data_IF_274077341273
#
_entry.id   IF_274077341273
#
_cell.length_a   1.000
_cell.length_b   1.000
_cell.length_c   1.000
_cell.angle_alpha   90.00
_cell.angle_beta   90.00
_cell.angle_gamma   90.00
#
_symmetry.space_group_name_H-M   'P 1'
#
loop_
_entity.id
_entity.type
_entity.pdbx_description
1 polymer ?
#
# COMPACT_ATOMS: atom_id res chain seq x y z
N UNK A 1 28.95 -6.10 -12.43
CA UNK A 1 29.09 -4.71 -11.90
C UNK A 1 29.43 -3.91 -12.67
N UNK A 2 28.84 -2.53 -13.11
CA UNK A 2 30.13 -1.13 -13.51
C UNK A 2 29.87 -0.61 -12.35
N UNK A 3 31.14 -0.04 -12.55
CA UNK A 3 32.18 1.28 -11.53
C UNK A 3 32.18 2.61 -12.41
N UNK A 4 31.99 3.06 -11.94
CA UNK A 4 31.42 4.78 -12.41
C UNK A 4 32.69 5.56 -11.80
N UNK A 5 32.72 7.20 -12.35
CA UNK A 5 33.60 8.12 -11.61
C UNK A 5 31.95 8.86 -11.21
N UNK A 6 32.25 9.47 -10.19
CA UNK A 6 31.21 10.04 -9.38
C UNK A 6 30.77 11.26 -10.39
N UNK A 7 31.68 11.66 -10.88
CA UNK A 7 31.10 13.09 -12.06
C UNK A 7 30.31 12.65 -13.23
N UNK A 8 30.65 11.77 -13.44
CA UNK A 8 30.37 10.89 -15.02
C UNK A 8 28.88 10.10 -14.12
N UNK A 9 28.78 9.76 -13.10
CA UNK A 9 27.52 9.59 -12.66
C UNK A 9 26.79 10.80 -11.97
N UNK A 10 26.75 11.54 -12.01
CA UNK A 10 26.10 12.50 -11.46
C UNK A 10 25.33 13.30 -12.39
N UNK A 11 25.97 13.51 -13.85
CA UNK A 11 25.95 14.01 -15.17
C UNK A 11 24.89 12.73 -15.88
N UNK A 12 24.77 12.18 -15.45
CA UNK A 12 24.10 11.22 -16.03
C UNK A 12 22.34 11.46 -15.73
N UNK A 13 21.48 11.53 -16.68
CA UNK A 13 20.40 11.41 -17.09
C UNK A 13 19.37 10.23 -16.78
N UNK A 14 18.54 10.08 -15.71
CA UNK A 14 18.18 8.77 -15.32
C UNK A 14 16.69 9.48 -15.34
N UNK A 15 16.00 8.27 -16.47
CA UNK A 15 14.67 8.08 -16.73
C UNK A 15 13.71 8.61 -15.11
N UNK A 16 13.13 9.25 -15.13
CA UNK A 16 11.84 9.44 -14.03
C UNK A 16 11.05 7.91 -13.78
N UNK A 17 11.33 7.45 -12.72
CA UNK A 17 11.04 6.29 -12.07
C UNK A 17 9.07 6.16 -12.21
N UNK A 18 8.31 5.27 -12.50
CA UNK A 18 7.14 5.20 -12.81
C UNK A 18 6.59 5.39 -12.02
N UNK A 19 5.15 5.78 -11.98
CA UNK A 19 4.25 5.97 -11.08
C UNK A 19 3.08 4.74 -11.28
N UNK A 20 2.74 4.15 -10.27
CA UNK A 20 1.78 3.00 -10.33
C UNK A 20 0.56 4.26 -10.04
N UNK A 21 0.46 5.42 -9.68
CA UNK A 21 -1.03 6.24 -8.84
C UNK A 21 -0.38 7.56 -9.15
N UNK A 22 -0.07 8.33 -9.70
CA UNK A 22 0.86 9.38 -9.66
C UNK A 22 0.37 10.79 -8.26
N UNK A 23 1.92 11.04 -8.38
CA UNK A 23 1.96 11.22 -6.57
C UNK A 23 2.10 10.53 -5.43
N UNK A 24 1.34 8.86 -6.04
CA UNK A 24 0.82 8.24 -4.38
C UNK A 24 1.44 7.07 -4.08
N UNK A 25 1.56 6.25 -5.50
CA UNK A 25 1.65 4.90 -5.55
C UNK A 25 3.31 4.84 -6.74
N UNK A 26 4.80 4.74 -5.73
CA UNK A 26 5.88 4.81 -7.02
C UNK A 26 5.79 3.10 -7.21
N UNK A 27 6.29 3.32 -8.86
CA UNK A 27 6.63 2.15 -9.56
C UNK A 27 7.91 1.24 -9.22
N UNK A 28 8.55 1.77 -7.96
CA UNK A 28 9.64 0.90 -7.28
C UNK A 28 9.50 0.96 -5.82
N UNK A 29 10.52 0.35 -5.70
CA UNK A 29 10.21 0.22 -3.72
C UNK A 29 9.45 -0.65 -3.28
N UNK A 30 9.37 -0.52 -1.50
CA UNK A 30 8.62 -0.41 -0.55
C UNK A 30 7.67 0.57 -0.03
N UNK A 31 6.51 0.57 -0.28
CA UNK A 31 5.61 1.94 -0.04
C UNK A 31 5.19 1.27 1.48
N UNK A 32 4.66 1.72 2.53
CA UNK A 32 4.19 1.02 3.73
C UNK A 32 2.79 1.37 4.34
N UNK A 33 1.69 1.43 4.25
CA UNK A 33 0.41 1.88 4.91
C UNK A 33 0.48 1.76 6.79
N UNK A 34 0.65 2.19 7.06
CA UNK A 34 0.70 2.25 8.54
C UNK A 34 -0.77 3.03 9.26
N UNK A 35 -1.33 2.39 10.61
CA UNK A 35 -2.11 2.95 11.29
C UNK A 35 -2.77 1.96 11.93
N UNK A 36 -3.56 2.78 13.26
CA UNK A 36 -4.53 1.40 14.05
C UNK A 36 -5.37 0.73 13.63
N UNK A 37 -5.47 -0.69 14.28
CA UNK A 37 -6.20 -2.09 13.43
C UNK A 37 -7.39 -1.48 13.19
N UNK A 38 -7.98 -2.04 12.51
CA UNK A 38 -9.34 -1.62 12.13
C UNK A 38 -9.61 -0.42 11.52
N UNK A 39 -8.96 0.30 11.43
CA UNK A 39 -9.44 1.72 10.38
C UNK A 39 -9.63 1.46 8.92
N UNK A 40 -9.60 0.24 8.34
CA UNK A 40 -9.90 0.14 7.01
C UNK A 40 -8.69 0.16 6.11
N UNK A 41 -7.36 -0.02 6.29
CA UNK A 41 -6.34 -0.35 5.50
C UNK A 41 -6.52 -1.00 5.06
N UNK A 42 -7.24 -2.43 4.83
CA UNK A 42 -7.44 -3.37 3.87
C UNK A 42 -8.43 -3.59 3.21
N UNK A 43 -9.06 -2.42 3.26
CA UNK A 43 -10.48 -1.96 2.44
C UNK A 43 -9.91 -0.98 1.34
N UNK A 44 -8.90 -0.30 1.69
CA UNK A 44 -8.45 0.45 1.20
C UNK A 44 -7.19 0.32 -0.01
N UNK A 45 -6.47 -0.72 0.53
CA UNK A 45 -5.76 -1.66 -0.52
C UNK A 45 -6.52 -2.57 -1.22
N UNK A 46 -7.39 -3.11 -0.35
CA UNK A 46 -8.38 -3.45 -1.88
C UNK A 46 -8.94 -2.85 -3.15
N UNK A 47 -9.77 -1.65 -2.44
CA UNK A 47 -9.87 -0.27 -3.22
C UNK A 47 -8.41 -0.15 -4.20
N UNK A 48 -7.20 0.02 -3.89
CA UNK A 48 -6.44 0.19 -4.79
C UNK A 48 -5.86 -1.00 -5.72
N UNK A 49 -5.58 -1.98 -5.37
CA UNK A 49 -5.52 -3.22 -5.68
C UNK A 49 -6.72 -3.39 -7.20
N UNK A 50 -7.96 -3.28 -6.98
CA UNK A 50 -8.95 -3.15 -7.58
C UNK A 50 -8.51 -1.59 -8.98
N UNK A 51 -8.86 -0.96 -8.91
CA UNK A 51 -8.56 0.25 -9.57
C UNK A 51 -7.28 0.47 -10.32
N UNK A 52 -6.18 -0.49 -9.88
CA UNK A 52 -4.91 -0.65 -10.49
C UNK A 52 -5.12 -1.99 -11.63
N UNK A 53 -5.86 -2.32 -11.00
CA UNK A 53 -5.93 -4.08 -11.89
C UNK A 53 -7.15 -3.73 -12.86
N UNK A 54 -8.23 -2.84 -12.99
CA UNK A 54 -8.98 -2.78 -13.72
C UNK A 54 -9.51 -1.25 -14.54
N UNK A 55 -8.40 -0.77 -14.42
CA UNK A 55 -7.72 0.54 -14.83
C UNK A 55 -9.61 1.50 -14.57
N UNK A 56 -8.96 2.26 -13.71
CA UNK A 56 -9.99 3.32 -12.92
C UNK A 56 -9.10 4.71 -12.46
N UNK A 57 -9.85 5.20 -11.02
CA UNK A 57 -9.65 6.03 -10.71
C UNK A 57 -9.35 5.67 -9.00
N UNK A 58 -8.46 6.24 -8.22
CA UNK A 58 -7.82 5.57 -6.80
C UNK A 58 -7.65 7.31 -5.99
N UNK A 59 -8.40 7.72 -5.47
CA UNK A 59 -8.55 8.94 -4.62
C UNK A 59 -8.20 10.05 -5.89
N UNK A 60 -8.89 10.05 -6.73
CA UNK A 60 -9.19 11.13 -7.61
C UNK A 60 -7.76 11.34 -8.67
N UNK A 61 -7.40 10.20 -8.61
CA UNK A 61 -6.00 10.03 -9.18
C UNK A 61 -6.41 8.98 -10.48
N UNK A 62 -5.96 9.28 -11.72
CA UNK A 62 -6.28 8.72 -13.02
C UNK A 62 -4.76 7.44 -13.36
N UNK A 63 -5.37 6.23 -13.02
CA UNK A 63 -4.56 5.52 -13.51
C UNK A 63 -4.26 5.17 -15.12
N UNK A 64 -2.73 5.50 -15.33
CA UNK A 64 -2.90 5.39 -16.65
C UNK A 64 -3.25 4.03 -17.69
N UNK A 65 -2.93 2.92 -16.88
CA UNK A 65 -3.04 1.75 -17.49
C UNK A 65 -3.68 0.49 -16.72
N UNK A 66 -4.13 -0.14 -16.99
CA UNK A 66 -3.96 -1.36 -16.38
C UNK A 66 -2.95 -2.05 -15.77
N UNK A 67 -2.29 -2.42 -14.82
CA UNK A 67 -1.39 -3.30 -14.20
C UNK A 67 -2.18 -4.68 -13.72
N UNK A 68 -0.94 -5.61 -13.53
CA UNK A 68 -1.29 -6.66 -12.96
C UNK A 68 -0.81 -7.28 -11.29
N UNK A 69 -2.10 -6.79 -10.48
CA UNK A 69 -1.62 -6.57 -8.96
C UNK A 69 -1.76 -8.06 -8.67
N UNK A 70 -0.72 -8.52 -7.65
CA UNK A 70 -0.89 -9.74 -6.40
C UNK A 70 -0.88 -8.92 -5.03
N UNK A 71 -2.36 -9.97 -4.82
CA UNK A 71 -2.44 -8.93 -3.43
C UNK A 71 -2.14 -10.87 -2.40
N UNK A 72 -1.35 -10.68 -1.46
CA UNK A 72 -0.79 -11.43 -1.08
C UNK A 72 -1.37 -11.20 1.10
N UNK A 73 -2.33 -11.94 1.05
CA UNK A 73 -3.34 -12.08 2.07
C UNK A 73 -3.04 -13.30 3.44
N UNK A 74 -2.41 -13.04 4.17
CA UNK A 74 -2.20 -13.78 5.78
C UNK A 74 -3.02 -13.48 6.83
N UNK A 75 -3.63 -12.06 6.93
CA UNK A 75 -4.04 -11.70 8.19
C UNK A 75 -5.58 -12.23 8.63
N UNK A 76 -6.21 -12.48 7.32
CA UNK A 76 -7.93 -12.98 7.88
C UNK A 76 -7.66 -14.74 7.14
N UNK A 77 -8.71 -15.52 7.71
CA UNK A 77 -9.10 -16.85 7.16
C UNK A 77 -9.60 -16.18 5.94
N UNK A 78 -9.21 -17.48 5.26
CA UNK A 78 -9.71 -17.42 3.61
C UNK A 78 -10.91 -17.46 2.93
N UNK A 79 -11.73 -17.94 4.10
CA UNK A 79 -13.48 -17.78 4.29
C UNK A 79 -13.83 -16.52 4.46
N UNK A 80 -13.24 -15.55 5.12
CA UNK A 80 -13.35 -14.07 5.81
C UNK A 80 -13.11 -12.84 4.66
N UNK A 81 -11.71 -13.57 4.32
CA UNK A 81 -11.01 -13.28 3.08
C UNK A 81 -12.17 -13.15 1.92
N UNK A 82 -12.35 -14.26 1.18
CA UNK A 82 -13.42 -14.82 -0.03
C UNK A 82 -14.88 -13.58 0.39
N UNK A 83 -15.61 -13.54 1.65
CA UNK A 83 -16.32 -13.10 1.95
C UNK A 83 -16.40 -11.53 1.59
N UNK A 84 -15.26 -11.03 2.41
CA UNK A 84 -14.83 -9.38 2.30
C UNK A 84 -14.66 -8.96 0.72
N UNK A 85 -14.45 -9.76 -0.28
CA UNK A 85 -14.27 -9.24 -1.66
C UNK A 85 -15.59 -9.66 -2.30
N UNK A 86 -16.95 -10.55 -1.91
CA UNK A 86 -17.61 -10.45 -2.23
C UNK A 86 -18.62 -9.09 -2.10
N UNK A 87 -18.45 -8.85 -0.86
CA UNK A 87 -19.02 -7.03 -0.28
C UNK A 87 -18.86 -6.02 -0.63
N UNK A 88 -17.13 -6.29 -1.50
CA UNK A 88 -16.66 -5.18 -2.25
C UNK A 88 -17.12 -5.20 -3.52
N UNK A 89 -17.71 -5.66 -3.75
CA UNK A 89 -18.27 -5.86 -5.14
C UNK A 89 -16.85 -6.05 -6.39
N UNK A 90 -16.06 -6.56 -6.25
CA UNK A 90 -15.17 -6.47 -7.23
C UNK A 90 -15.65 -7.46 -8.76
N UNK A 91 -15.14 -6.81 -9.62
CA UNK A 91 -15.32 -6.96 -10.80
C UNK A 91 -15.40 -8.18 -11.30
N UNK A 92 -15.96 -9.13 -12.39
CA UNK A 92 -16.46 -10.42 -12.76
C UNK A 92 -15.55 -10.90 -13.63
N UNK A 93 -15.11 -9.39 -14.18
CA UNK A 93 -13.76 -9.31 -15.74
C UNK A 93 -12.27 -10.38 -15.67
N UNK A 94 -12.67 -11.06 -14.66
CA UNK A 94 -11.18 -12.00 -14.34
C UNK A 94 -11.37 -13.16 -14.96
N UNK A 95 -12.15 -13.37 -16.24
CA UNK A 95 -12.50 -14.65 -17.02
C UNK A 95 -11.64 -15.24 -17.55
N UNK A 96 -10.11 -14.91 -17.84
CA UNK A 96 -8.90 -15.34 -18.08
C UNK A 96 -7.88 -15.37 -17.07
N UNK A 97 -6.93 -15.94 -16.95
CA UNK A 97 -5.95 -16.10 -16.39
C UNK A 97 -4.90 -15.06 -16.55
N UNK A 98 -4.07 -14.27 -15.86
CA UNK A 98 -2.93 -13.65 -15.93
C UNK A 98 -3.04 -12.70 -17.26
N UNK A 99 -4.05 -12.17 -17.59
CA UNK A 99 -3.90 -11.10 -18.82
C UNK A 99 -4.19 -9.41 -18.46
N UNK A 100 -5.13 -8.97 -17.52
CA UNK A 100 -5.16 -8.02 -16.41
C UNK A 100 -5.74 -8.30 -15.56
N UNK A 101 -5.83 -7.13 -14.36
CA UNK A 101 -6.64 -7.60 -13.55
C UNK A 101 -5.60 -7.69 -11.89
N UNK A 102 -6.17 -7.71 -11.00
CA UNK A 102 -5.71 -7.90 -9.37
C UNK A 102 -6.02 -9.60 -9.02
N UNK A 103 -5.34 -10.41 -8.52
CA UNK A 103 -5.09 -12.00 -8.03
C UNK A 103 -4.80 -11.84 -6.74
N UNK A 104 -5.55 -12.47 -5.97
CA UNK A 104 -5.63 -13.20 -4.28
C UNK A 104 -4.43 -14.36 -4.74
N UNK A 105 -3.82 -14.44 -3.28
CA UNK A 105 -3.02 -15.64 -2.74
C UNK A 105 -2.97 -15.53 -1.54
N UNK A 106 -3.95 -16.50 -0.82
CA UNK A 106 -3.88 -16.80 0.36
C UNK A 106 -2.60 -17.55 1.24
N UNK A 107 -1.73 -17.37 2.04
CA UNK A 107 -0.67 -17.40 2.61
C UNK A 107 -0.77 -17.89 4.35
N UNK A 108 0.00 -18.90 4.73
CA UNK A 108 -0.31 -19.27 6.22
C UNK A 108 -0.17 -18.30 6.96
N UNK A 109 0.21 -17.26 8.06
CA UNK A 109 0.59 -16.82 8.98
C UNK A 109 2.19 -17.12 9.19
N UNK A 110 3.50 -15.76 9.43
CA UNK A 110 4.88 -16.59 9.78
C UNK A 110 5.46 -17.52 7.92
N UNK A 111 4.77 -17.11 6.83
CA UNK A 111 5.46 -17.99 5.40
C UNK A 111 6.91 -17.08 5.36
N UNK A 112 6.92 -15.80 5.53
CA UNK A 112 8.05 -14.88 5.13
C UNK A 112 9.46 -15.59 6.33
N UNK A 113 10.70 -15.76 5.85
CA UNK A 113 11.50 -16.58 6.19
C UNK A 113 11.70 -17.77 6.13
N UNK A 114 10.55 -18.48 5.33
CA UNK A 114 10.76 -19.94 5.10
C UNK A 114 11.22 -20.06 3.57
N UNK A 115 12.10 -20.47 3.23
CA UNK A 115 13.05 -20.55 2.12
C UNK A 115 12.23 -21.33 1.23
N UNK A 116 11.58 -22.41 1.25
CA UNK A 116 10.66 -23.19 0.26
C UNK A 116 9.28 -21.76 -0.12
N UNK A 117 8.77 -21.28 0.83
CA UNK A 117 7.41 -20.55 0.38
C UNK A 117 7.78 -19.77 -0.42
N UNK A 118 9.20 -18.52 0.17
CA UNK A 118 9.65 -17.42 -0.51
C UNK A 118 9.99 -18.23 -2.00
N UNK A 119 10.26 -19.38 -2.43
CA UNK A 119 10.80 -19.34 -3.58
C UNK A 119 9.50 -19.77 -4.25
N UNK A 120 8.71 -20.46 -4.06
CA UNK A 120 7.26 -20.65 -4.50
C UNK A 120 6.40 -19.23 -5.16
N UNK A 121 6.65 -18.22 -3.81
CA UNK A 121 6.30 -16.90 -4.57
C UNK A 121 7.01 -16.36 -5.35
N UNK A 122 8.08 -16.17 -5.18
CA UNK A 122 9.16 -15.54 -6.11
C UNK A 122 8.63 -16.05 -7.40
N UNK A 123 8.30 -17.20 -7.90
CA UNK A 123 8.34 -18.16 -8.79
C UNK A 123 6.53 -17.56 -10.02
N UNK A 124 6.20 -17.95 -8.64
CA UNK A 124 4.55 -16.88 -9.22
C UNK A 124 4.77 -15.45 -9.48
N UNK A 125 5.38 -15.04 -8.66
CA UNK A 125 5.44 -13.36 -9.15
C UNK A 125 6.43 -13.43 -10.76
N UNK A 126 7.28 -13.78 -10.82
CA UNK A 126 8.11 -13.55 -12.20
C UNK A 126 7.47 -14.56 -13.09
N UNK A 127 6.60 -15.49 -13.17
CA UNK A 127 5.77 -16.49 -14.56
C UNK A 127 4.78 -14.92 -14.33
N UNK A 128 3.97 -14.91 -13.81
CA UNK A 128 2.48 -14.31 -13.37
C UNK A 128 2.98 -12.87 -13.82
N UNK A 129 4.36 -12.41 -13.86
CA UNK A 129 4.78 -11.01 -14.53
C UNK A 129 3.85 -9.77 -13.87
N UNK A 130 3.73 -10.13 -12.46
CA UNK A 130 2.92 -8.80 -12.19
C UNK A 130 3.87 -7.62 -11.86
N UNK A 131 3.01 -6.71 -11.61
CA UNK A 131 3.94 -5.03 -11.47
C UNK A 131 3.52 -5.26 -10.29
N UNK A 132 2.74 -4.76 -9.16
CA UNK A 132 2.68 -4.96 -7.86
C UNK A 132 2.46 -6.47 -6.90
N UNK A 133 3.11 -6.32 -6.08
CA UNK A 133 2.47 -7.24 -4.63
C UNK A 133 2.20 -6.40 -3.54
N UNK A 134 1.18 -6.69 -2.95
CA UNK A 134 0.32 -6.31 -2.16
C UNK A 134 0.67 -7.58 -0.79
N UNK A 135 1.03 -6.84 0.67
CA UNK A 135 1.11 -7.63 1.39
C UNK A 135 0.44 -7.44 2.66
N UNK A 136 -0.70 -8.13 3.13
CA UNK A 136 -1.64 -7.86 4.09
C UNK A 136 -1.30 -9.46 5.51
N UNK A 137 -0.38 -8.91 6.50
CA UNK A 137 -0.28 -7.32 6.73
C UNK A 137 1.65 -7.86 7.44
N UNK A 138 2.39 -6.51 7.23
CA UNK A 138 3.75 -7.21 7.80
C UNK A 138 4.03 -8.24 8.95
N UNK A 139 2.75 -7.65 10.30
CA UNK A 139 3.09 -8.60 11.10
C UNK A 139 2.37 -9.97 10.82
N UNK A 140 1.26 -10.21 10.11
CA UNK A 140 0.81 -11.42 9.69
C UNK A 140 2.10 -12.51 8.96
N UNK A 141 2.45 -12.10 8.05
CA UNK A 141 3.60 -12.62 7.31
C UNK A 141 4.78 -12.93 7.50
N UNK A 142 5.15 -12.16 8.55
CA UNK A 142 6.14 -12.39 9.99
C UNK A 142 6.33 -13.18 11.03
N UNK A 143 5.55 -13.66 11.01
CA UNK A 143 4.83 -14.38 12.10
C UNK A 143 4.93 -13.97 13.62
N UNK A 144 4.28 -12.13 13.94
CA UNK A 144 4.28 -12.00 14.53
C UNK A 144 5.96 -11.60 15.42
N UNK A 145 6.77 -11.42 14.05
CA UNK A 145 7.88 -10.81 14.67
C UNK A 145 8.17 -8.88 15.71
N UNK A 146 8.94 -9.26 16.38
CA UNK A 146 9.02 -7.83 17.39
C UNK A 146 9.35 -6.90 16.00
N UNK A 147 8.30 -5.98 15.47
CA UNK A 147 8.29 -4.77 14.68
C UNK A 147 9.32 -3.27 15.18
N UNK A 148 9.57 -3.27 16.53
CA UNK A 148 10.55 -2.58 17.57
C UNK A 148 11.80 -3.12 17.17
N UNK A 149 12.23 -4.00 16.55
CA UNK A 149 13.56 -4.73 16.68
C UNK A 149 14.38 -4.64 15.36
N UNK A 150 15.08 -3.16 15.00
CA UNK A 150 15.98 -2.60 14.07
C UNK A 150 16.30 -4.05 13.04
N UNK A 151 16.77 -5.00 13.71
CA UNK A 151 17.19 -6.35 12.88
C UNK A 151 16.20 -6.96 12.42
N UNK A 152 15.27 -7.48 12.89
CA UNK A 152 14.19 -8.15 13.27
C UNK A 152 13.58 -7.33 11.33
N UNK A 153 13.91 -6.28 11.39
CA UNK A 153 12.85 -5.11 10.67
C UNK A 153 14.21 -5.42 9.31
N UNK A 154 14.96 -5.49 9.36
CA UNK A 154 16.22 -5.26 8.25
C UNK A 154 16.07 -6.77 7.67
N UNK A 155 15.82 -8.13 8.95
CA UNK A 155 15.69 -9.37 7.97
C UNK A 155 14.72 -9.58 7.55
N UNK A 156 13.57 -8.53 7.83
CA UNK A 156 12.40 -8.70 7.26
C UNK A 156 12.43 -8.29 5.75
N UNK A 157 12.84 -6.91 5.47
CA UNK A 157 12.90 -6.66 4.60
C UNK A 157 13.33 -7.09 3.30
N UNK A 158 14.98 -7.63 3.94
CA UNK A 158 15.91 -8.75 2.71
C UNK A 158 14.82 -9.67 2.64
N UNK A 159 14.27 -10.52 3.40
CA UNK A 159 13.40 -11.26 3.10
C UNK A 159 12.30 -11.24 1.98
N UNK A 160 11.39 -10.01 1.98
CA UNK A 160 10.77 -9.17 0.97
C UNK A 160 11.56 -9.13 -0.42
N UNK A 161 12.61 -8.65 -0.36
CA UNK A 161 13.77 -8.18 -1.27
C UNK A 161 13.89 -9.64 -2.58
N UNK A 162 14.39 -10.51 -1.01
CA UNK A 162 14.89 -12.13 -1.87
C UNK A 162 13.22 -12.56 -2.87
N UNK A 163 12.29 -12.48 -2.43
CA UNK A 163 10.58 -13.06 -2.82
C UNK A 163 10.41 -12.31 -3.99
N UNK A 164 10.72 -10.85 -3.72
CA UNK A 164 10.76 -9.91 -5.43
C UNK A 164 11.28 -8.69 -5.41
N UNK A 165 11.79 -8.12 -6.68
CA UNK A 165 11.94 -6.51 -6.65
C UNK A 165 11.35 -5.77 -6.89
N UNK A 166 9.85 -6.27 -7.44
CA UNK A 166 8.85 -5.55 -7.58
C UNK A 166 8.37 -4.79 -6.78
N UNK A 167 7.79 -3.08 -7.60
CA UNK A 167 7.16 -2.42 -6.15
C UNK A 167 6.27 -3.40 -5.24
N UNK A 168 6.52 -3.15 -3.88
CA UNK A 168 5.70 -3.49 -3.07
C UNK A 168 4.66 -2.33 -2.27
N UNK A 169 3.35 -2.95 -2.23
CA UNK A 169 2.36 -1.97 -0.90
C UNK A 169 2.65 -2.85 -0.09
N UNK A 170 2.71 -2.66 1.59
CA UNK A 170 3.13 -3.60 2.19
C UNK A 170 1.95 -2.29 3.96
N UNK A 171 0.83 -3.95 4.44
CA UNK A 171 0.22 -2.90 5.44
C UNK A 171 1.08 -3.37 6.49
N UNK A 172 1.13 -2.39 7.65
CA UNK A 172 1.23 -2.51 8.37
C UNK A 172 0.16 -2.02 9.72
N UNK A 173 0.25 -2.96 10.95
CA UNK A 173 -0.56 -2.09 12.05
C UNK A 173 0.42 -1.60 13.15
N UNK A 174 -0.45 -0.26 13.69
CA UNK A 174 0.58 0.03 14.90
C UNK A 174 0.01 -0.75 15.76
N UNK A 175 0.83 -1.16 16.67
CA UNK A 175 0.44 -1.96 18.17
C UNK A 175 -0.47 -0.94 19.01
N UNK A 176 -1.51 -1.37 19.73
CA UNK A 176 -1.69 -0.20 20.70
C UNK A 176 -1.08 -0.02 22.03
N UNK A 177 -0.47 0.88 22.31
CA UNK A 177 0.01 1.28 23.77
C UNK A 177 -0.54 1.00 24.75
N UNK A 178 -0.23 0.24 25.79
CA UNK A 178 -0.50 -0.01 26.89
C UNK A 178 -1.31 1.09 27.67
N UNK A 179 -2.23 1.07 28.23
CA UNK A 179 -2.80 2.24 29.22
C UNK A 179 -2.21 2.64 30.17
N UNK A 180 -2.24 3.83 30.18
CA UNK A 180 -1.07 4.54 31.32
C UNK A 180 0.06 4.95 30.68
N UNK A 181 0.68 4.51 29.87
CA UNK A 181 2.10 4.59 29.35
C UNK A 181 1.83 5.71 28.35
N UNK A 182 2.48 7.00 27.82
CA UNK A 182 2.61 7.67 27.01
C UNK A 182 2.80 6.84 25.86
N UNK A 183 2.43 7.35 24.49
CA UNK A 183 2.37 6.96 23.49
C UNK A 183 3.75 6.86 22.48
N UNK A 184 4.87 6.23 23.38
CA UNK A 184 6.28 6.26 22.67
C UNK A 184 7.28 5.97 21.84
N UNK A 185 5.78 4.94 21.54
CA UNK A 185 5.93 4.36 20.28
C UNK A 185 5.98 5.13 19.09
N UNK A 186 6.21 6.40 18.66
CA UNK A 186 6.91 7.16 17.30
C UNK A 186 7.43 5.81 17.19
N UNK A 187 7.21 5.07 16.39
CA UNK A 187 7.80 4.73 15.14
C UNK A 187 7.94 5.45 13.96
N UNK A 188 8.73 6.89 14.26
CA UNK A 188 8.76 7.97 13.28
C UNK A 188 9.31 6.67 11.87
N UNK A 189 8.20 6.91 11.26
CA UNK A 189 8.42 6.09 9.62
C UNK A 189 9.60 6.77 9.22
N UNK A 190 10.92 6.50 9.84
CA UNK A 190 12.06 6.59 9.28
C UNK A 190 12.43 6.59 7.61
N UNK A 191 11.92 6.46 7.21
CA UNK A 191 11.65 6.32 5.05
C UNK A 191 10.93 7.17 4.22
N UNK A 192 11.38 7.83 3.58
CA UNK A 192 10.47 8.49 2.58
C UNK A 192 9.79 7.64 1.82
N UNK A 193 9.12 6.57 2.35
CA UNK A 193 8.02 5.43 2.01
C UNK A 193 6.83 5.19 2.11
N UNK A 194 6.73 5.98 3.76
CA UNK A 194 5.71 6.08 4.46
C UNK A 194 4.76 6.69 4.06
N UNK A 195 3.28 6.10 4.18
CA UNK A 195 2.28 6.50 3.99
C UNK A 195 1.07 6.20 5.47
N UNK A 196 0.71 7.14 5.77
CA UNK A 196 0.01 7.16 6.98
C UNK A 196 -1.80 7.60 6.39
N UNK A 197 -1.78 6.14 7.23
CA UNK A 197 -3.67 6.07 6.92
C UNK A 197 -4.52 6.43 8.43
N UNK A 198 -4.92 7.69 8.78
CA UNK A 198 -5.59 7.78 10.17
C UNK A 198 -7.19 7.72 9.78
N UNK A 199 -7.94 7.03 10.44
CA UNK A 199 -8.71 7.69 10.85
C UNK A 199 -9.13 8.82 11.80
N UNK A 200 -9.29 9.89 11.43
CA UNK A 200 -9.23 11.47 12.24
C UNK A 200 -10.60 11.70 13.19
N UNK A 201 -10.75 11.58 13.95
CA UNK A 201 -11.09 12.26 14.83
C UNK A 201 -9.64 13.29 15.49
N UNK A 202 -10.30 14.22 14.99
CA UNK A 202 -9.24 15.93 15.24
C UNK A 202 -7.89 15.52 15.09
N UNK A 203 -7.00 16.64 14.78
CA UNK A 203 -5.49 16.97 14.50
C UNK A 203 -5.00 16.15 13.24
N UNK A 204 -4.70 17.52 12.07
CA UNK A 204 -3.86 17.10 11.08
C UNK A 204 -2.31 16.97 11.38
N UNK A 205 -1.60 15.52 10.59
CA UNK A 205 -0.23 15.63 10.66
C UNK A 205 -0.23 14.67 9.62
N UNK A 206 0.21 15.43 7.95
CA UNK A 206 1.60 14.75 7.41
C UNK A 206 1.06 14.50 6.24
N UNK A 207 0.84 15.16 5.26
CA UNK A 207 0.71 15.14 3.95
C UNK A 207 1.53 16.41 3.60
N UNK A 208 2.23 17.63 3.76
CA UNK A 208 2.74 18.69 3.74
C UNK A 208 4.29 18.81 4.04
N UNK A 209 4.72 18.34 2.81
CA UNK A 209 5.68 18.86 1.97
C UNK A 209 6.07 18.47 0.67
N UNK A 210 5.14 17.54 -0.18
CA UNK A 210 5.15 17.35 -1.26
C UNK A 210 4.75 18.11 -2.37
N UNK A 211 4.14 19.53 -1.96
CA UNK A 211 3.67 20.83 -3.11
C UNK A 211 4.49 21.91 -2.61
N UNK A 212 5.37 22.26 -2.28
CA UNK A 212 6.19 23.30 -1.90
C UNK A 212 6.85 24.23 -2.97
N UNK A 213 7.09 23.60 -4.20
CA UNK A 213 7.64 24.29 -4.71
C UNK A 213 7.61 24.37 -6.44
N UNK A 214 6.21 24.96 -6.21
CA UNK A 214 6.23 25.63 -7.59
C UNK A 214 4.93 27.04 -6.99
N UNK A 215 5.77 28.31 -7.17
CA UNK A 215 4.77 29.67 -6.55
C UNK A 215 4.49 30.37 -8.26
N UNK A 216 3.99 31.29 -8.29
CA UNK A 216 2.31 31.85 -8.46
C UNK A 216 1.86 32.12 -9.47
N UNK A 217 0.78 31.48 -10.38
CA UNK A 217 -0.05 32.59 -11.44
C UNK A 217 -1.57 31.79 -11.53
N UNK A 218 -2.24 32.22 -11.05
CA UNK A 218 -3.44 32.79 -11.76
C UNK A 218 -4.60 32.81 -10.07
N UNK A 219 -4.40 34.33 -10.36
CA UNK A 219 -5.78 34.54 -9.58
C UNK A 219 -7.24 34.13 -10.41
N UNK A 220 -8.61 33.61 -9.76
CA UNK A 220 -9.64 33.84 -10.36
C UNK A 220 -10.16 32.82 -11.59
N UNK A 221 -11.12 31.67 -10.50
CA UNK A 221 -12.14 31.36 -11.31
C UNK A 221 -13.19 30.97 -9.69
N UNK A 222 -13.97 31.45 -9.96
CA UNK A 222 -15.59 31.19 -8.84
C UNK A 222 -16.13 30.72 -9.75
N UNK A 223 -16.60 29.20 -8.98
CA UNK A 223 -17.91 28.39 -9.17
C UNK A 223 -18.35 27.35 -8.43
N UNK A 224 -19.06 26.88 -7.56
CA UNK A 224 -19.52 26.01 -7.02
C UNK A 224 -20.16 24.42 -7.77
N UNK A 225 -19.54 23.35 -7.82
CA UNK A 225 -19.47 22.05 -8.78
C UNK A 225 -20.42 21.18 -7.29
N UNK A 226 -21.62 21.29 -7.26
CA UNK A 226 -22.46 20.37 -6.72
C UNK A 226 -22.19 18.88 -6.57
N UNK A 227 -21.96 18.29 -5.16
CA UNK A 227 -21.72 16.64 -5.29
C UNK A 227 -23.39 16.38 -5.10
N UNK A 228 -23.85 14.99 -5.39
CA UNK A 228 -24.86 14.16 -5.39
C UNK A 228 -24.85 13.59 -4.05
N UNK A 229 -26.48 13.16 -3.39
CA UNK A 229 -27.16 13.55 -2.47
C UNK A 229 -26.89 11.96 -1.71
N UNK A 230 -25.67 10.97 -1.63
CA UNK A 230 -25.80 10.06 -0.69
C UNK A 230 -24.92 9.78 0.38
N UNK A 231 -24.37 11.32 0.71
CA UNK A 231 -23.18 11.21 1.99
C UNK A 231 -24.34 11.66 3.39
N UNK A 232 -25.22 11.80 3.26
CA UNK A 232 -26.22 12.76 4.55
C UNK A 232 -26.99 11.19 5.39
N UNK A 233 -26.02 10.10 5.97
CA UNK A 233 -26.94 9.14 6.69
C UNK A 233 -26.53 8.76 7.96
N UNK A 234 -25.05 9.17 8.29
CA UNK A 234 -24.66 8.70 9.81
C UNK A 234 -24.35 9.90 10.86
N UNK A 235 -24.58 10.68 10.51
CA UNK A 235 -24.70 11.61 11.74
C UNK A 235 -26.04 12.51 12.34
N UNK A 236 -26.64 11.65 12.86
CA UNK A 236 -27.90 12.33 13.53
C UNK A 236 -28.47 11.33 14.91
N UNK A 237 -27.62 10.53 15.64
CA UNK A 237 -28.17 10.40 16.87
C UNK A 237 -26.92 9.87 17.93
N UNK A 238 -26.63 11.01 18.44
CA UNK A 238 -25.95 11.41 19.81
C UNK A 238 -25.73 12.59 20.45
N UNK A 239 -26.52 13.61 20.91
CA UNK A 239 -26.34 14.38 21.72
C UNK A 239 -27.64 14.88 22.06
N UNK A 240 -27.70 13.96 23.54
CA UNK A 240 -28.10 14.28 24.92
C UNK A 240 -27.30 13.69 25.93
#
# INVERSE_FOLDING_TARGET
>A
MKIWKSSEYAEREFPEPPWLVPGLVPGYGILMIYAHPKTGKSILSQQLAHSLGCNGTFLGQEISKPLKVLYVQSDLPEMEWAQQMKDLGICSSTNLPYKNGWYTIWLEPGWLGKPDKELILHRLIEEGRFDLVMYDSLLTISGYADLDDPKAVGQLLLALRRVSRKPAWLIHHKRKGSPGVPDRSNVSAAGSFALCAGVYDSVFAGVAEMVGHYSPMISSISSPVSMPPYFLSIISTTLI
#
